data_IF_010215801475
#
_entry.id   IF_010215801475
#
_cell.length_a   1.000
_cell.length_b   1.000
_cell.length_c   1.000
_cell.angle_alpha   90.00
_cell.angle_beta   90.00
_cell.angle_gamma   90.00
#
_symmetry.space_group_name_H-M   'P 1'
#
loop_
_entity.id
_entity.type
_entity.pdbx_description
1 polymer ?
#
# COMPACT_ATOMS: atom_id res chain seq x y z
N UNK A 1 -18.93 8.75 -2.22
CA UNK A 1 -20.11 9.49 -2.07
C UNK A 1 -19.41 11.41 -2.03
N UNK A 2 -18.45 11.65 -2.80
CA UNK A 2 -17.78 13.02 -2.98
C UNK A 2 -16.74 13.60 -4.08
N UNK A 3 -16.13 11.99 -4.66
CA UNK A 3 -15.53 11.89 -5.68
C UNK A 3 -16.36 11.37 -6.96
N UNK A 4 -16.53 11.73 -8.15
CA UNK A 4 -17.12 10.78 -9.07
C UNK A 4 -16.21 9.95 -9.90
N UNK A 5 -15.94 8.44 -9.88
CA UNK A 5 -15.13 7.88 -10.86
C UNK A 5 -14.29 8.18 -12.13
N UNK A 6 -15.36 8.84 -12.56
CA UNK A 6 -14.66 9.71 -14.11
C UNK A 6 -13.96 10.57 -14.03
N UNK A 7 -14.06 11.67 -12.48
CA UNK A 7 -13.82 13.06 -12.26
C UNK A 7 -11.97 12.20 -12.21
N UNK A 8 -12.05 11.76 -11.19
CA UNK A 8 -11.18 11.18 -10.42
C UNK A 8 -10.12 10.39 -11.49
N UNK A 9 -10.59 9.78 -12.28
CA UNK A 9 -9.58 8.81 -13.48
C UNK A 9 -8.82 9.89 -14.47
N UNK A 10 -9.55 10.69 -15.29
CA UNK A 10 -9.30 11.51 -16.01
C UNK A 10 -8.91 12.79 -15.51
N UNK A 11 -9.05 13.59 -14.40
CA UNK A 11 -8.95 15.04 -14.28
C UNK A 11 -7.91 15.14 -12.82
N UNK A 12 -7.98 13.94 -11.92
CA UNK A 12 -7.18 13.82 -10.71
C UNK A 12 -5.71 12.74 -11.07
N UNK A 13 -6.17 11.83 -11.20
CA UNK A 13 -5.34 10.64 -11.40
C UNK A 13 -4.06 10.81 -12.13
N UNK A 14 -4.07 11.66 -12.99
CA UNK A 14 -3.09 12.42 -14.02
C UNK A 14 -1.87 12.97 -13.59
N UNK A 15 -2.47 14.09 -12.77
CA UNK A 15 -1.47 14.77 -11.97
C UNK A 15 -0.47 13.65 -10.65
N UNK A 16 -0.75 12.59 -10.20
CA UNK A 16 -0.80 11.82 -9.18
C UNK A 16 0.33 11.02 -9.60
N UNK A 17 0.91 10.52 -11.11
CA UNK A 17 1.58 9.79 -11.64
C UNK A 17 3.25 10.48 -11.41
N UNK A 18 4.10 9.44 -10.95
CA UNK A 18 5.57 10.07 -11.15
C UNK A 18 6.04 9.91 -12.02
N UNK A 19 7.80 9.84 -12.00
CA UNK A 19 8.40 9.95 -13.62
C UNK A 19 9.27 8.24 -13.29
N UNK A 20 9.21 7.70 -12.23
CA UNK A 20 9.86 6.20 -12.36
C UNK A 20 8.71 5.26 -13.30
N UNK A 21 9.20 4.50 -14.17
CA UNK A 21 8.53 3.64 -14.85
C UNK A 21 7.71 4.50 -15.86
N UNK A 22 7.87 5.62 -16.15
CA UNK A 22 7.03 6.49 -16.85
C UNK A 22 7.32 6.73 -17.96
N UNK A 23 6.32 6.26 -19.12
CA UNK A 23 6.50 6.33 -20.65
C UNK A 23 7.09 7.72 -21.29
N UNK A 24 6.04 9.30 -20.34
CA UNK A 24 6.31 10.57 -20.84
C UNK A 24 7.23 11.03 -20.61
N UNK A 25 8.44 10.41 -19.29
CA UNK A 25 9.64 10.85 -18.62
C UNK A 25 10.25 10.13 -18.55
N UNK A 26 10.80 8.89 -19.55
CA UNK A 26 11.59 7.92 -19.14
C UNK A 26 12.85 7.79 -18.77
N UNK A 27 13.40 8.95 -19.12
CA UNK A 27 14.58 8.97 -18.17
C UNK A 27 14.72 9.62 -16.75
N UNK A 28 13.28 9.90 -16.46
CA UNK A 28 13.34 10.97 -14.96
C UNK A 28 12.75 11.87 -15.22
N UNK A 29 13.05 12.74 -13.91
CA UNK A 29 13.01 14.14 -13.85
C UNK A 29 14.38 14.85 -13.14
N UNK A 30 14.32 16.25 -14.29
CA UNK A 30 15.79 17.16 -13.77
C UNK A 30 15.10 17.91 -12.61
N UNK A 31 15.69 17.97 -11.89
CA UNK A 31 15.99 19.24 -10.83
C UNK A 31 16.37 19.95 -10.78
N UNK A 32 16.27 21.17 -11.54
CA UNK A 32 16.99 22.10 -11.54
C UNK A 32 17.08 23.13 -10.17
N UNK A 33 18.95 22.94 -10.23
CA UNK A 33 19.25 23.68 -8.82
C UNK A 33 19.50 22.91 -7.77
N UNK A 34 19.01 21.33 -7.87
CA UNK A 34 19.39 20.90 -6.67
C UNK A 34 21.29 19.61 -6.48
N UNK A 35 21.80 20.66 -6.17
CA UNK A 35 23.27 19.68 -6.25
C UNK A 35 23.32 18.22 -5.77
N UNK A 36 21.91 17.99 -4.69
CA UNK A 36 22.48 16.00 -4.39
C UNK A 36 22.03 15.45 -5.61
N UNK A 37 21.28 15.89 -6.80
CA UNK A 37 21.14 15.09 -7.58
C UNK A 37 22.31 15.64 -9.07
N UNK A 38 22.96 16.48 -8.46
CA UNK A 38 24.11 17.48 -10.00
C UNK A 38 23.36 17.42 -11.18
N UNK A 39 22.24 17.83 -11.39
CA UNK A 39 22.03 17.90 -12.93
C UNK A 39 21.54 16.59 -13.65
N UNK A 40 21.18 15.55 -12.71
CA UNK A 40 21.02 14.08 -13.08
C UNK A 40 19.37 14.11 -13.11
N UNK A 41 18.90 13.05 -14.36
CA UNK A 41 17.32 12.58 -14.33
C UNK A 41 17.30 12.08 -12.75
N UNK A 42 16.23 11.79 -12.31
CA UNK A 42 15.93 11.44 -10.71
C UNK A 42 14.55 10.58 -11.39
N UNK A 43 14.52 9.52 -10.68
CA UNK A 43 13.46 8.40 -10.64
C UNK A 43 12.31 8.88 -9.73
N UNK A 44 11.43 8.84 -9.01
CA UNK A 44 10.04 8.93 -8.14
C UNK A 44 8.91 8.55 -8.85
N UNK A 45 8.23 7.39 -8.10
CA UNK A 45 7.12 6.75 -8.02
C UNK A 45 5.61 8.07 -7.94
N UNK A 46 4.95 8.18 -8.10
CA UNK A 46 3.82 8.59 -7.68
C UNK A 46 3.10 8.49 -7.38
N UNK A 47 2.22 9.15 -6.47
CA UNK A 47 1.26 8.79 -5.25
C UNK A 47 0.89 7.32 -5.38
N UNK A 48 0.33 6.94 -4.62
CA UNK A 48 -0.19 5.65 -3.96
C UNK A 48 -0.48 5.18 -2.20
N UNK A 49 -1.65 4.75 -2.57
CA UNK A 49 -2.11 4.31 -0.83
C UNK A 49 -1.01 3.44 -0.25
N UNK A 50 -0.42 2.68 -0.72
CA UNK A 50 0.61 1.85 -0.23
C UNK A 50 2.10 3.00 0.61
N UNK A 51 1.85 4.11 -0.01
CA UNK A 51 2.90 5.07 0.90
C UNK A 51 2.02 5.56 2.14
N UNK A 52 0.78 5.11 2.76
CA UNK A 52 0.21 5.49 3.68
C UNK A 52 0.66 4.26 4.96
N UNK A 53 1.22 5.11 5.78
CA UNK A 53 1.99 4.15 7.11
C UNK A 53 1.01 3.34 7.96
N UNK A 54 -0.51 3.49 8.04
CA UNK A 54 -1.58 2.72 8.53
C UNK A 54 -1.55 1.45 8.76
N UNK A 55 -2.07 1.75 7.04
CA UNK A 55 -2.20 -0.54 7.18
C UNK A 55 -0.54 -1.05 7.73
N UNK A 56 0.45 -0.06 7.36
CA UNK A 56 2.08 -1.24 7.93
C UNK A 56 1.91 -1.14 9.51
N UNK A 57 1.08 -0.04 9.87
CA UNK A 57 1.37 -0.02 11.24
C UNK A 57 0.01 -1.17 12.05
N UNK A 58 -0.79 -1.60 11.22
CA UNK A 58 -1.70 -2.21 11.57
C UNK A 58 -1.21 -3.94 11.25
N UNK A 59 -0.53 -4.09 10.11
CA UNK A 59 0.22 -5.12 9.81
C UNK A 59 1.48 -5.65 10.55
N UNK A 60 2.04 -4.68 11.50
CA UNK A 60 3.39 -5.07 12.30
C UNK A 60 2.54 -5.11 13.67
N UNK A 61 1.27 -4.36 14.20
CA UNK A 61 0.66 -4.63 15.61
C UNK A 61 0.09 -5.88 15.45
N UNK A 62 -0.61 -6.51 14.74
CA UNK A 62 -1.05 -7.78 14.43
C UNK A 62 -0.61 -8.52 13.88
N UNK A 63 1.12 -8.42 13.69
CA UNK A 63 1.98 -9.72 13.60
C UNK A 63 1.21 -10.09 12.14
N UNK A 64 1.15 -9.67 10.91
CA UNK A 64 0.35 -10.14 9.34
C UNK A 64 1.75 -9.94 8.72
N UNK A 65 2.18 -11.49 8.20
CA UNK A 65 3.47 -11.90 7.10
C UNK A 65 2.96 -11.88 6.24
N UNK A 66 3.74 -11.10 4.98
CA UNK A 66 3.70 -11.09 3.80
C UNK A 66 4.44 -12.50 2.82
N UNK A 67 4.28 -13.05 2.37
CA UNK A 67 5.15 -13.38 1.20
C UNK A 67 6.63 -12.88 0.69
N UNK A 68 7.54 -13.61 0.72
CA UNK A 68 8.46 -12.51 0.41
C UNK A 68 9.18 -12.72 -1.01
N UNK A 69 8.30 -12.04 -1.71
CA UNK A 69 8.32 -11.90 -3.52
C UNK A 69 8.26 -10.20 -3.99
N UNK A 70 8.46 -9.87 -5.23
CA UNK A 70 8.36 -8.54 -6.05
C UNK A 70 7.48 -7.82 -4.99
N UNK A 71 6.46 -8.10 -4.95
CA UNK A 71 5.41 -7.20 -4.31
C UNK A 71 5.90 -6.67 -2.97
N UNK A 72 6.04 -7.41 -1.92
CA UNK A 72 7.06 -7.20 -0.55
C UNK A 72 8.35 -5.98 -1.36
N UNK A 73 9.27 -6.34 -1.77
CA UNK A 73 10.21 -5.52 -2.60
C UNK A 73 9.29 -4.06 -2.78
N UNK A 74 8.37 -3.69 -3.86
CA UNK A 74 7.84 -2.59 -3.85
C UNK A 74 7.43 -1.86 -2.44
N UNK A 75 6.38 -2.37 -1.68
CA UNK A 75 6.17 -2.05 -0.37
C UNK A 75 7.29 -1.49 0.35
N UNK A 76 8.38 -2.48 0.39
CA UNK A 76 9.32 -1.87 1.30
C UNK A 76 9.80 -0.61 0.35
N UNK A 77 9.97 -0.37 -0.95
CA UNK A 77 10.15 0.92 -1.60
C UNK A 77 9.18 1.93 -1.39
N UNK A 78 8.08 1.76 -0.92
CA UNK A 78 6.95 2.62 -0.81
C UNK A 78 7.08 2.89 0.88
N UNK A 79 7.66 2.47 1.77
CA UNK A 79 8.13 2.52 3.42
C UNK A 79 9.07 3.82 2.79
N UNK A 80 10.02 4.21 2.27
CA UNK A 80 10.86 4.97 2.02
C UNK A 80 10.01 6.67 1.78
N UNK A 81 9.01 6.93 1.25
CA UNK A 81 8.39 7.96 1.11
C UNK A 81 7.52 8.51 1.78
N UNK A 82 7.44 7.34 3.13
CA UNK A 82 6.72 7.76 4.42
C UNK A 82 7.63 8.89 5.29
N UNK A 83 6.74 9.77 6.11
CA UNK A 83 7.82 10.50 7.00
C UNK A 83 8.42 9.50 8.00
N UNK A 84 10.01 9.77 8.23
CA UNK A 84 10.85 9.08 9.19
C UNK A 84 10.08 8.45 10.46
N UNK A 85 9.35 9.38 11.06
CA UNK A 85 8.52 9.14 12.31
C UNK A 85 7.83 8.07 12.26
N UNK A 86 6.98 7.92 10.87
CA UNK A 86 6.12 6.70 10.63
C UNK A 86 6.91 5.84 10.61
N UNK A 87 8.31 5.73 9.89
CA UNK A 87 8.79 4.77 9.51
C UNK A 87 9.39 3.96 10.74
N UNK A 88 9.80 5.14 11.96
CA UNK A 88 10.63 4.51 13.18
C UNK A 88 9.84 4.13 13.77
N UNK A 89 8.52 4.14 13.61
CA UNK A 89 7.12 3.77 14.89
C UNK A 89 6.97 2.31 14.54
N UNK A 90 6.82 2.22 12.62
CA UNK A 90 6.65 0.71 12.31
C UNK A 90 7.52 -0.59 12.65
N UNK A 91 8.83 0.62 12.90
CA UNK A 91 10.09 -0.22 12.55
C UNK A 91 10.19 -0.88 14.23
N UNK A 92 10.07 -0.06 15.41
CA UNK A 92 9.74 -0.26 16.88
C UNK A 92 8.42 -1.55 17.29
N UNK A 93 7.76 -1.24 16.45
CA UNK A 93 6.77 -2.50 16.52
C UNK A 93 7.23 -3.82 16.48
N UNK A 94 7.75 -3.39 15.13
CA UNK A 94 8.26 -4.95 14.43
C UNK A 94 9.35 -5.51 15.35
N UNK A 95 10.43 -4.59 15.55
CA UNK A 95 11.22 -5.01 16.68
C UNK A 95 10.62 -5.31 18.40
N UNK A 96 9.85 -5.23 18.68
CA UNK A 96 9.37 -5.40 19.99
C UNK A 96 8.79 -6.97 20.20
N UNK A 97 7.68 -6.87 21.63
CA UNK A 97 7.31 -7.86 21.50
C UNK A 97 5.86 -8.39 20.82
N UNK A 98 5.34 -9.24 20.05
CA UNK A 98 4.79 -9.80 19.37
C UNK A 98 3.26 -10.30 20.16
N UNK A 99 2.39 -9.07 19.59
CA UNK A 99 1.03 -9.32 20.41
C UNK A 99 0.46 -10.45 20.09
N UNK A 100 0.40 -11.02 19.26
CA UNK A 100 -0.26 -12.22 18.31
C UNK A 100 0.59 -13.43 19.57
N UNK A 101 1.77 -13.53 19.30
CA UNK A 101 2.55 -14.26 20.20
C UNK A 101 1.93 -14.70 21.25
N UNK A 102 2.29 -13.29 22.36
CA UNK A 102 1.34 -13.19 23.91
C UNK A 102 -0.07 -14.14 23.83
N UNK A 103 -0.89 -13.23 23.25
CA UNK A 103 -2.35 -13.98 22.91
C UNK A 103 -2.13 -15.86 22.80
N UNK A 104 -1.39 -16.08 21.81
CA UNK A 104 -1.39 -17.56 21.76
C UNK A 104 -1.00 -18.11 23.14
N UNK A 105 -0.21 -17.73 24.05
CA UNK A 105 0.75 -18.46 24.78
C UNK A 105 -0.59 -18.04 26.51
N UNK A 106 -1.18 -17.17 26.37
CA UNK A 106 -2.36 -16.85 27.44
C UNK A 106 -3.61 -17.28 27.46
N UNK A 107 -4.10 -18.28 26.39
CA UNK A 107 -5.19 -18.79 26.73
C UNK A 107 -6.41 -18.64 26.82
N UNK A 108 -6.39 -16.97 26.81
CA UNK A 108 -7.54 -16.13 27.33
C UNK A 108 -8.52 -15.72 26.18
N UNK A 109 -9.86 -16.53 25.98
CA UNK A 109 -10.63 -16.14 24.81
C UNK A 109 -11.08 -14.94 24.72
N UNK A 110 -11.55 -13.73 25.27
CA UNK A 110 -11.82 -12.38 25.39
C UNK A 110 -10.11 -11.93 24.41
N UNK A 111 -8.87 -11.97 24.68
CA UNK A 111 -7.89 -11.36 24.33
C UNK A 111 -7.80 -11.95 22.44
N UNK A 112 -8.45 -13.09 22.38
CA UNK A 112 -8.27 -14.07 21.01
C UNK A 112 -9.31 -13.27 20.14
N UNK A 113 -10.55 -13.28 21.09
CA UNK A 113 -11.60 -12.64 20.19
C UNK A 113 -11.49 -11.15 19.70
N UNK A 114 -11.00 -10.24 20.59
CA UNK A 114 -10.23 -9.02 20.50
C UNK A 114 -9.70 -8.79 19.38
N UNK A 115 -8.31 -9.86 18.54
CA UNK A 115 -7.73 -9.71 17.81
C UNK A 115 -8.24 -10.34 16.99
N UNK A 116 -9.05 -11.35 16.83
CA UNK A 116 -9.51 -11.63 15.60
C UNK A 116 -10.61 -10.39 15.12
N UNK A 117 -11.51 -10.14 16.01
CA UNK A 117 -12.46 -8.73 15.78
C UNK A 117 -11.44 -7.46 14.60
N UNK A 118 -9.80 -7.72 15.26
CA UNK A 118 -9.11 -7.00 14.48
C UNK A 118 -8.79 -7.18 12.92
N UNK A 119 -8.64 -8.77 13.05
CA UNK A 119 -8.26 -8.83 11.75
C UNK A 119 -9.23 -8.89 10.52
N UNK A 120 -10.42 -9.28 11.15
CA UNK A 120 -11.70 -9.64 10.07
C UNK A 120 -12.13 -7.70 9.98
N UNK A 121 -11.47 -6.91 10.77
CA UNK A 121 -11.97 -5.29 10.41
C UNK A 121 -11.12 -4.91 9.46
N UNK A 122 -9.62 -4.85 9.43
CA UNK A 122 -8.64 -4.93 8.36
C UNK A 122 -9.25 -5.59 6.89
N UNK A 123 -9.56 -6.95 7.18
CA UNK A 123 -9.89 -7.45 6.16
C UNK A 123 -10.89 -6.84 5.39
N UNK A 124 -12.11 -6.48 6.18
CA UNK A 124 -12.96 -5.86 5.24
C UNK A 124 -12.07 -4.15 4.85
N UNK A 125 -11.81 -3.55 5.48
CA UNK A 125 -10.55 -2.60 4.21
C UNK A 125 -10.33 -2.96 3.67
N UNK A 126 -9.35 -4.12 3.58
CA UNK A 126 -8.39 -4.30 2.13
C UNK A 126 -9.85 -4.87 0.87
N UNK A 127 -11.38 -5.59 1.53
CA UNK A 127 -12.29 -5.98 0.39
C UNK A 127 -12.36 -4.63 -0.02
N UNK A 128 -12.95 -3.81 0.55
CA UNK A 128 -13.67 -2.69 0.10
C UNK A 128 -12.51 -1.76 -0.51
N UNK A 129 -11.34 -1.88 -0.26
CA UNK A 129 -10.20 -0.83 -0.97
C UNK A 129 -9.86 -1.91 -2.32
N UNK A 130 -10.28 -3.22 -3.03
CA UNK A 130 -10.26 -3.44 -3.70
C UNK A 130 -11.55 -2.93 -5.08
N UNK A 131 -12.23 -3.51 -4.00
CA UNK A 131 -13.92 -3.00 -5.04
C UNK A 131 -13.93 -1.38 -5.21
N UNK A 132 -13.28 -0.33 -4.18
CA UNK A 132 -12.84 1.23 -4.70
C UNK A 132 -11.82 0.81 -6.07
N UNK A 133 -11.17 0.31 -6.43
CA UNK A 133 -9.89 0.22 -7.15
C UNK A 133 -10.31 -0.31 -8.96
N UNK A 134 -11.33 -1.26 -8.43
CA UNK A 134 -11.93 -1.56 -9.72
C UNK A 134 -12.94 -0.63 -10.10
N UNK A 135 -13.77 0.05 -9.20
CA UNK A 135 -14.50 1.59 -9.48
C UNK A 135 -13.52 2.38 -10.19
N UNK A 136 -12.67 2.76 -9.29
CA UNK A 136 -12.04 3.74 -9.73
C UNK A 136 -11.22 3.91 -11.01
N UNK A 137 -10.57 2.77 -11.45
CA UNK A 137 -9.15 2.62 -12.16
C UNK A 137 -10.06 2.00 -13.13
N UNK A 138 -10.04 0.50 -13.13
CA UNK A 138 -10.68 -0.40 -13.69
C UNK A 138 -11.72 0.07 -14.88
N UNK A 139 -13.02 0.04 -14.11
CA UNK A 139 -13.99 0.48 -15.13
C UNK A 139 -13.91 1.95 -15.91
N UNK A 140 -13.57 2.94 -15.66
CA UNK A 140 -13.35 4.16 -16.47
C UNK A 140 -12.28 3.59 -17.14
N UNK A 141 -11.03 2.93 -17.18
CA UNK A 141 -9.85 2.51 -18.10
C UNK A 141 -10.67 2.02 -19.39
N UNK A 142 -11.67 1.47 -19.00
CA UNK A 142 -12.00 0.94 -20.43
C UNK A 142 -12.64 1.12 -21.85
N UNK A 143 -12.63 2.92 -21.14
CA UNK A 143 -12.57 3.49 -22.52
C UNK A 143 -11.61 4.71 -22.70
N UNK A 144 -10.57 4.44 -22.12
CA UNK A 144 -9.27 4.95 -22.40
C UNK A 144 -7.98 4.19 -23.02
N UNK A 145 -7.50 5.01 -23.80
CA UNK A 145 -6.39 4.69 -24.42
C UNK A 145 -5.05 4.36 -23.55
N UNK A 146 -4.73 4.91 -22.18
CA UNK A 146 -3.79 4.87 -21.56
C UNK A 146 -4.03 3.78 -20.46
N UNK A 147 -3.68 2.64 -20.01
CA UNK A 147 -3.87 1.17 -19.14
C UNK A 147 -4.39 1.47 -18.28
N UNK A 148 -4.56 0.32 -17.39
CA UNK A 148 -5.09 0.18 -15.87
C UNK A 148 -3.72 -0.12 -15.04
N UNK A 149 -3.00 0.54 -14.76
CA UNK A 149 -1.65 0.41 -14.24
C UNK A 149 -1.68 1.33 -13.44
N UNK A 150 -1.73 0.92 -11.98
CA UNK A 150 -1.59 1.84 -11.15
C UNK A 150 -0.92 3.44 -11.03
N UNK A 151 -1.01 4.29 -10.19
CA UNK A 151 -0.09 5.70 -10.09
C UNK A 151 1.25 5.53 -9.52
N UNK A 152 1.45 4.24 -9.10
CA UNK A 152 3.03 3.75 -8.41
C UNK A 152 3.33 2.85 -9.67
N UNK A 153 2.69 2.62 -10.85
CA UNK A 153 3.22 1.84 -11.62
C UNK A 153 3.16 -0.12 -12.17
N UNK A 154 2.51 -0.60 -10.64
CA UNK A 154 2.22 -1.78 -10.92
C UNK A 154 0.55 -1.99 -11.09
N UNK A 155 0.54 -3.58 -11.05
CA UNK A 155 -0.59 -4.35 -11.45
C UNK A 155 -0.97 -4.33 -9.77
N UNK A 156 -2.01 -3.35 -9.32
CA UNK A 156 -2.17 -3.46 -8.30
C UNK A 156 -3.20 -4.46 -7.62
N UNK A 157 -4.11 -5.12 -9.00
CA UNK A 157 -5.08 -5.80 -8.39
C UNK A 157 -4.64 -7.23 -8.00
N UNK A 158 -3.63 -7.95 -8.57
CA UNK A 158 -2.67 -9.03 -8.23
C UNK A 158 -2.89 -8.55 -6.58
N UNK A 159 -1.72 -7.61 -6.15
CA UNK A 159 -1.64 -7.33 -5.03
C UNK A 159 -2.48 -7.52 -3.87
N UNK A 160 -3.65 -6.18 -4.06
CA UNK A 160 -4.68 -6.41 -3.09
C UNK A 160 -5.05 -7.47 -2.79
N UNK A 161 -5.78 -8.08 -4.09
CA UNK A 161 -6.34 -9.73 -3.70
C UNK A 161 -5.20 -10.30 -2.77
N UNK A 162 -3.75 -10.49 -2.70
CA UNK A 162 -3.09 -11.67 -2.43
C UNK A 162 -3.10 -11.21 -0.29
N UNK A 163 -3.05 -9.69 -0.58
CA UNK A 163 -2.80 -9.15 1.19
C UNK A 163 -4.40 -9.14 1.82
N UNK A 164 -5.41 -9.58 1.06
CA UNK A 164 -6.80 -9.92 1.44
C UNK A 164 -6.67 -11.57 1.92
N UNK A 165 -6.30 -12.43 1.00
CA UNK A 165 -6.13 -13.56 1.70
C UNK A 165 -4.75 -13.65 2.43
N UNK A 166 -4.13 -13.45 2.84
CA UNK A 166 -3.39 -13.00 4.01
C UNK A 166 -3.73 -13.13 4.66
N UNK A 167 -3.87 -11.74 5.35
CA UNK A 167 -5.00 -11.45 6.39
C UNK A 167 -5.38 -12.94 7.62
N UNK A 168 -6.76 -13.48 6.36
CA UNK A 168 -7.51 -14.42 6.99
C UNK A 168 -6.78 -15.58 7.48
N UNK A 169 -5.04 -15.82 6.88
CA UNK A 169 -4.46 -17.09 7.58
C UNK A 169 -4.33 -16.28 8.96
N UNK A 170 -4.36 -14.85 9.26
CA UNK A 170 -3.83 -15.01 10.74
C UNK A 170 -4.29 -14.94 11.76
N UNK A 171 -5.43 -15.45 11.67
CA UNK A 171 -6.86 -15.61 12.69
C UNK A 171 -6.14 -16.60 13.80
N UNK A 172 -6.29 -16.30 14.96
CA UNK A 172 -6.26 -17.40 15.89
C UNK A 172 -7.55 -18.20 16.38
N UNK A 173 -7.04 -19.83 16.71
CA UNK A 173 -7.92 -20.69 16.94
C UNK A 173 -7.95 -20.65 18.25
#
# INVERSE_FOLDING_TARGET
ERCEPKTYYHRVRPYMFGWKDNPDLPDGMIYEGVDAYGGRPVEFRGETGAQSSVIYAFDAILGIEHEHDSMRAYLNEMRGYMPVQDRAFIEAIEQGASIRACIQKQCHSALREAYNACIHALHRFRKLHIEYAALYIIKPAEGAKKGAVGTGGTPFTVYLKKHIDETLKHLLT
#
